data_IF_702283610362
#
_entry.id   IF_702283610362
#
_cell.length_a   1.000
_cell.length_b   1.000
_cell.length_c   1.000
_cell.angle_alpha   90.00
_cell.angle_beta   90.00
_cell.angle_gamma   90.00
#
_symmetry.space_group_name_H-M   'P 1'
#
loop_
_entity.id
_entity.type
_entity.pdbx_description
1 polymer ?
#
# COMPACT_ATOMS: atom_id res chain seq x y z
N UNK A 1 -3.83 15.59 22.09
CA UNK A 1 -2.45 15.52 22.75
C UNK A 1 -2.53 14.16 22.93
N UNK A 2 -2.80 13.21 22.01
CA UNK A 2 -2.25 11.45 21.96
C UNK A 2 -0.79 11.67 21.51
N UNK A 3 -0.24 10.97 22.48
CA UNK A 3 1.67 10.69 23.31
C UNK A 3 1.99 9.47 21.59
N UNK A 4 2.85 10.69 21.62
CA UNK A 4 4.12 9.68 20.52
C UNK A 4 4.79 8.54 21.29
N UNK A 5 4.18 7.86 22.23
CA UNK A 5 4.59 6.90 22.81
C UNK A 5 5.04 5.96 21.97
N UNK A 6 6.37 5.19 22.06
CA UNK A 6 7.32 3.90 21.75
C UNK A 6 6.28 3.37 20.92
N UNK A 7 6.43 2.87 19.29
CA UNK A 7 5.52 1.81 18.82
C UNK A 7 6.82 1.08 18.36
N UNK A 8 7.54 0.28 20.08
CA UNK A 8 8.10 -0.90 19.56
C UNK A 8 8.26 -1.61 18.61
N UNK A 9 8.82 -1.87 17.62
CA UNK A 9 8.82 -2.48 16.35
C UNK A 9 9.93 -3.16 16.84
N UNK A 10 9.72 -4.29 18.25
CA UNK A 10 10.38 -5.00 18.49
C UNK A 10 11.89 -5.26 17.70
N UNK A 11 12.96 -5.90 18.61
CA UNK A 11 14.18 -6.46 18.10
C UNK A 11 14.20 -6.96 16.20
N UNK A 12 15.16 -6.80 15.59
CA UNK A 12 14.90 -7.13 13.78
C UNK A 12 15.82 -7.72 13.68
N UNK A 13 16.88 -7.77 15.08
CA UNK A 13 18.08 -8.75 14.91
C UNK A 13 17.37 -10.40 14.58
N UNK A 14 17.64 -11.03 13.37
CA UNK A 14 17.54 -12.64 14.05
C UNK A 14 19.05 -13.10 13.81
N UNK A 15 19.61 -14.17 14.63
CA UNK A 15 20.97 -14.62 14.56
C UNK A 15 20.22 -16.27 13.59
N UNK A 16 20.89 -15.75 12.13
CA UNK A 16 21.23 -17.02 11.52
C UNK A 16 22.89 -17.66 11.80
N UNK A 17 22.78 -18.74 11.35
CA UNK A 17 24.36 -19.50 11.56
C UNK A 17 25.55 -18.17 12.52
N UNK A 18 25.00 -18.01 13.39
CA UNK A 18 26.24 -16.74 14.03
C UNK A 18 25.87 -15.53 13.72
N UNK A 19 25.47 -15.31 12.37
CA UNK A 19 25.96 -13.56 11.93
C UNK A 19 24.26 -13.17 12.51
N UNK A 20 24.27 -11.35 12.43
CA UNK A 20 23.34 -11.43 12.94
C UNK A 20 22.72 -10.39 11.67
N UNK A 21 21.41 -10.88 11.17
CA UNK A 21 20.91 -10.38 10.30
C UNK A 21 19.50 -9.89 10.64
N UNK A 22 19.55 -8.23 10.17
CA UNK A 22 18.73 -7.08 10.36
C UNK A 22 17.23 -8.01 9.38
N UNK A 23 16.48 -8.27 10.01
CA UNK A 23 15.12 -8.47 9.46
C UNK A 23 14.60 -7.52 8.67
N UNK A 24 14.46 -7.39 7.36
CA UNK A 24 13.47 -6.62 6.36
C UNK A 24 11.95 -6.83 7.17
N UNK A 25 11.57 -5.60 6.92
CA UNK A 25 10.04 -5.53 7.56
C UNK A 25 9.24 -5.05 6.57
N UNK A 26 8.02 -5.94 6.11
CA UNK A 26 6.79 -5.64 5.16
C UNK A 26 5.32 -5.44 6.04
N UNK A 27 5.34 -4.16 4.63
CA UNK A 27 4.09 -3.34 4.63
C UNK A 27 3.15 -3.65 3.72
N UNK A 28 2.15 -3.84 3.83
CA UNK A 28 0.81 -3.81 3.21
C UNK A 28 -0.36 -2.47 3.09
N UNK A 29 0.26 -2.16 2.18
CA UNK A 29 -0.66 -0.75 1.77
C UNK A 29 -2.08 -0.83 1.22
N UNK A 30 -2.84 0.00 1.22
CA UNK A 30 -4.84 -0.34 1.36
C UNK A 30 -5.13 -1.80 1.87
N UNK A 31 -4.41 -2.26 2.88
CA UNK A 31 -4.45 -3.85 3.41
C UNK A 31 -6.01 -3.60 3.96
N UNK A 32 -6.70 -4.01 2.77
CA UNK A 32 -8.72 -4.14 3.51
C UNK A 32 -8.65 -5.31 4.90
N UNK A 33 -9.59 -6.36 4.43
CA UNK A 33 -9.83 -7.48 5.75
C UNK A 33 -8.62 -8.40 5.70
N UNK A 34 -7.54 -8.06 5.00
CA UNK A 34 -6.67 -9.09 5.09
C UNK A 34 -5.72 -10.44 4.15
N UNK A 35 -6.51 -9.90 3.02
CA UNK A 35 -6.20 -10.85 2.03
C UNK A 35 -5.05 -11.18 1.77
N UNK A 36 -4.26 -9.89 1.31
CA UNK A 36 -2.75 -9.69 0.88
C UNK A 36 -2.07 -10.28 1.75
N UNK A 37 -1.95 -9.72 2.86
CA UNK A 37 -1.49 -10.10 4.45
C UNK A 37 -1.46 -11.65 4.70
N UNK A 38 -2.71 -12.42 4.77
CA UNK A 38 -2.44 -13.68 4.74
C UNK A 38 -1.90 -14.62 3.59
N UNK A 39 -1.85 -14.39 2.42
CA UNK A 39 -1.10 -14.72 1.18
C UNK A 39 0.47 -14.56 1.35
N UNK A 40 1.06 -13.48 2.08
CA UNK A 40 2.40 -13.01 2.51
C UNK A 40 2.69 -14.01 2.77
N UNK A 41 1.88 -13.68 4.75
CA UNK A 41 2.09 -14.50 5.76
C UNK A 41 2.11 -16.06 5.66
N UNK A 42 1.31 -16.89 4.85
CA UNK A 42 1.57 -18.53 3.89
C UNK A 42 2.80 -18.35 3.36
N UNK A 43 3.00 -17.56 2.42
CA UNK A 43 4.46 -17.76 1.54
C UNK A 43 5.72 -17.48 2.44
N UNK A 44 5.26 -16.56 3.45
CA UNK A 44 6.83 -16.42 4.20
C UNK A 44 6.88 -17.12 5.51
N UNK A 45 6.33 -17.55 6.12
CA UNK A 45 5.90 -18.33 7.71
C UNK A 45 5.90 -16.85 8.76
N UNK A 46 5.58 -15.98 8.37
CA UNK A 46 5.17 -14.79 9.39
C UNK A 46 4.04 -13.66 8.70
N UNK A 47 3.63 -12.91 9.81
CA UNK A 47 2.98 -11.66 9.32
C UNK A 47 3.38 -10.17 9.09
N UNK A 48 2.86 -9.78 8.31
CA UNK A 48 3.16 -8.42 7.82
C UNK A 48 3.50 -7.76 8.92
N UNK A 49 4.60 -6.84 9.07
CA UNK A 49 4.61 -5.69 9.82
C UNK A 49 4.17 -4.57 9.93
N UNK A 50 3.47 -4.24 9.04
CA UNK A 50 2.47 -2.78 8.73
C UNK A 50 2.07 -3.36 7.96
N UNK A 51 0.46 -2.33 8.56
CA UNK A 51 -0.80 -2.94 7.69
C UNK A 51 -1.85 -1.37 7.53
N UNK A 52 -2.12 -0.70 6.65
CA UNK A 52 -2.25 0.65 6.51
C UNK A 52 -3.49 0.72 5.62
N UNK A 53 -4.71 0.84 6.27
CA UNK A 53 -6.03 1.80 5.52
C UNK A 53 -6.91 3.03 6.39
N UNK A 54 -7.34 3.54 5.78
CA UNK A 54 -8.39 4.51 6.34
C UNK A 54 -9.77 4.25 6.54
N UNK A 55 -10.35 2.83 6.27
CA UNK A 55 -11.27 2.56 7.18
C UNK A 55 -11.52 1.69 8.17
N UNK A 56 -11.96 1.97 9.46
CA UNK A 56 -11.88 1.43 10.71
C UNK A 56 -12.78 0.16 10.71
N UNK A 57 -13.57 -0.06 10.33
CA UNK A 57 -13.70 -1.82 9.89
C UNK A 57 -13.16 -2.55 9.08
N UNK A 58 -12.44 -2.47 8.07
CA UNK A 58 -10.97 -2.84 7.39
C UNK A 58 -9.77 -2.99 8.90
N UNK A 59 -9.78 -1.91 9.09
CA UNK A 59 -8.60 -2.04 10.31
C UNK A 59 -9.02 -3.00 11.48
N UNK A 60 -10.20 -2.96 11.70
CA UNK A 60 -10.34 -3.61 12.90
C UNK A 60 -10.63 -5.75 12.28
N UNK A 61 -11.10 -5.89 11.39
CA UNK A 61 -10.82 -6.84 10.83
C UNK A 61 -9.29 -7.32 10.22
N UNK A 62 -8.80 -6.83 10.07
CA UNK A 62 -7.52 -6.88 9.37
C UNK A 62 -6.80 -7.59 11.16
N UNK A 63 -7.03 -6.12 12.20
CA UNK A 63 -6.23 -6.39 13.39
C UNK A 63 -6.78 -7.79 14.02
N UNK A 64 -8.39 -8.50 13.80
CA UNK A 64 -8.56 -9.90 14.07
C UNK A 64 -8.25 -10.70 13.62
N UNK A 65 -7.56 -10.67 12.08
CA UNK A 65 -6.74 -11.83 11.12
C UNK A 65 -5.08 -11.38 11.08
N UNK A 66 -4.57 -10.17 11.80
CA UNK A 66 -3.67 -10.76 11.88
C UNK A 66 -2.84 -9.77 13.72
N UNK A 67 -2.88 -10.21 14.38
CA UNK A 67 -2.86 -9.30 16.08
C UNK A 67 -1.35 -9.15 16.21
N UNK A 68 -0.57 -9.58 15.07
CA UNK A 68 1.07 -9.21 15.88
C UNK A 68 1.61 -7.91 14.23
N UNK A 69 0.39 -8.22 13.65
CA UNK A 69 0.73 -6.50 12.80
C UNK A 69 0.50 -5.09 13.30
N UNK A 70 1.15 -4.40 13.24
CA UNK A 70 0.89 -2.97 13.49
C UNK A 70 0.14 -2.30 12.45
N UNK A 71 -1.34 -1.38 13.23
CA UNK A 71 -2.05 -0.85 11.98
C UNK A 71 -2.12 0.09 12.28
N UNK A 72 -2.37 1.17 10.89
CA UNK A 72 -2.79 2.28 11.12
C UNK A 72 -4.09 2.60 10.19
N UNK A 73 -4.76 3.13 11.09
CA UNK A 73 -5.89 3.82 10.57
C UNK A 73 -6.02 5.27 10.15
N UNK A 74 -5.48 5.31 9.20
CA UNK A 74 -4.81 6.41 8.51
C UNK A 74 -4.94 6.45 6.84
N UNK A 75 -5.32 7.48 6.25
CA UNK A 75 -5.11 7.61 4.74
C UNK A 75 -3.65 7.61 4.38
N UNK A 76 -3.27 6.56 3.57
CA UNK A 76 -2.14 6.53 2.67
C UNK A 76 -1.51 7.73 2.09
N UNK A 77 -2.43 8.90 2.01
CA UNK A 77 -1.46 10.23 2.02
C UNK A 77 -0.92 10.81 3.11
N UNK A 78 -1.39 10.48 4.31
CA UNK A 78 -1.38 11.12 5.24
C UNK A 78 0.01 10.64 6.50
N UNK A 79 0.17 8.73 6.17
CA UNK A 79 1.25 8.09 6.45
C UNK A 79 2.34 8.13 5.76
N UNK A 80 3.46 8.74 6.34
CA UNK A 80 4.99 9.55 5.87
C UNK A 80 5.73 7.69 6.08
N UNK A 81 5.85 7.23 5.01
CA UNK A 81 6.67 5.74 5.05
C UNK A 81 8.01 5.63 5.74
N UNK A 82 9.01 7.13 5.62
CA UNK A 82 10.24 6.67 6.62
C UNK A 82 9.79 6.91 8.11
N UNK A 83 8.88 7.87 8.69
CA UNK A 83 8.39 7.57 9.94
C UNK A 83 7.44 6.32 9.75
N UNK A 84 6.77 5.24 9.72
CA UNK A 84 6.22 4.34 9.85
C UNK A 84 6.76 3.25 10.22
N UNK A 85 7.79 3.43 9.27
CA UNK A 85 8.62 1.87 9.02
C UNK A 85 9.97 2.45 10.22
N UNK A 86 10.20 3.43 10.94
CA UNK A 86 11.22 3.81 11.59
C UNK A 86 12.79 3.82 11.52
N UNK A 87 12.59 3.75 10.05
CA UNK A 87 13.74 3.98 9.47
C UNK A 87 14.44 2.05 9.05
N UNK A 88 13.64 1.56 9.66
CA UNK A 88 14.08 0.28 8.95
C UNK A 88 13.74 -0.58 7.62
N UNK A 89 14.91 -1.31 7.11
CA UNK A 89 15.21 -2.10 6.04
C UNK A 89 13.45 -2.45 5.61
N UNK A 90 13.03 -1.95 4.38
CA UNK A 90 11.85 -2.48 3.64
C UNK A 90 12.10 -3.82 2.96
N UNK A 91 11.68 -4.99 2.94
CA UNK A 91 11.55 -6.23 2.03
C UNK A 91 10.51 -6.35 0.89
N UNK A 92 9.76 -6.01 1.82
CA UNK A 92 8.31 -5.81 0.52
C UNK A 92 7.56 -4.86 0.92
N UNK A 93 6.89 -3.83 -0.15
CA UNK A 93 5.68 -3.39 -0.29
C UNK A 93 4.73 -3.47 -1.27
N UNK A 94 3.43 -4.10 0.03
CA UNK A 94 1.95 -4.53 -0.88
C UNK A 94 1.48 -3.05 -1.23
N UNK A 95 1.08 -3.36 -2.26
CA UNK A 95 0.11 -2.02 -2.65
C UNK A 95 -1.31 -2.10 -3.72
N UNK A 96 -2.35 -2.32 -3.26
CA UNK A 96 -3.52 -2.89 -3.47
C UNK A 96 -4.84 -1.31 -3.69
N UNK A 97 -4.49 -0.40 -4.64
CA UNK A 97 -4.97 1.12 -4.47
C UNK A 97 -6.45 0.56 -5.19
N UNK A 98 -7.52 1.31 -4.52
CA UNK A 98 -8.65 1.09 -5.19
C UNK A 98 -9.07 1.59 -6.53
N UNK A 99 -9.65 0.31 -7.35
CA UNK A 99 -9.55 0.44 -8.61
C UNK A 99 -11.63 0.84 -9.41
N UNK A 100 -11.93 1.50 -8.11
CA UNK A 100 -13.14 2.25 -8.36
C UNK A 100 -13.69 2.94 -9.94
N UNK A 101 -12.34 3.68 -10.18
CA UNK A 101 -12.28 4.42 -11.36
C UNK A 101 -11.47 3.40 -12.70
N UNK A 102 -11.37 2.38 -12.40
CA UNK A 102 -10.22 1.68 -14.10
C UNK A 102 -11.52 0.44 -14.20
N UNK A 103 -12.59 0.30 -13.21
CA UNK A 103 -13.79 -0.93 -13.50
C UNK A 103 -14.65 -0.41 -13.97
N UNK A 104 -15.56 -1.33 -15.00
CA UNK A 104 -16.63 -1.36 -15.93
C UNK A 104 -17.59 -1.66 -15.19
N UNK A 105 -17.26 -1.82 -13.85
CA UNK A 105 -18.87 -2.50 -13.09
C UNK A 105 -19.46 -1.24 -12.92
N UNK A 106 -18.56 0.04 -12.59
CA UNK A 106 -19.98 1.24 -12.11
C UNK A 106 -19.92 1.99 -13.14
N UNK A 107 -20.72 2.37 -14.35
CA UNK A 107 -21.28 3.63 -14.73
C UNK A 107 -20.82 4.41 -15.00
N UNK A 108 -20.50 5.04 -16.38
CA UNK A 108 -19.90 6.59 -16.31
C UNK A 108 -20.05 7.86 -15.23
N UNK A 109 -19.33 7.60 -13.97
CA UNK A 109 -19.41 8.16 -13.13
C UNK A 109 -17.91 9.01 -13.16
N UNK A 110 -18.33 10.67 -12.89
CA UNK A 110 -17.45 11.81 -12.93
C UNK A 110 -16.07 10.92 -11.72
N UNK A 111 -14.82 11.09 -12.51
CA UNK A 111 -13.73 10.44 -11.61
C UNK A 111 -12.93 11.38 -10.86
N UNK A 112 -12.82 10.77 -9.59
CA UNK A 112 -12.61 11.71 -8.33
C UNK A 112 -11.05 12.07 -8.66
N UNK A 113 -10.27 12.89 -8.62
CA UNK A 113 -9.00 13.10 -8.90
C UNK A 113 -7.88 12.50 -7.55
N UNK A 114 -8.53 12.45 -5.95
CA UNK A 114 -7.95 11.80 -5.69
C UNK A 114 -7.91 10.36 -5.85
N UNK A 115 -8.55 9.69 -5.78
CA UNK A 115 -8.64 7.91 -6.31
C UNK A 115 -7.93 8.03 -7.66
N UNK A 116 -7.76 8.67 -8.31
CA UNK A 116 -6.65 8.52 -9.45
C UNK A 116 -5.30 8.47 -8.89
N UNK A 117 -4.98 9.51 -8.50
CA UNK A 117 -3.61 9.77 -7.33
C UNK A 117 -2.90 8.34 -6.58
N UNK A 118 -4.21 7.30 -6.06
CA UNK A 118 -3.57 6.49 -5.37
C UNK A 118 -2.54 5.64 -5.53
N UNK A 119 -2.55 5.69 -6.71
CA UNK A 119 -1.78 4.77 -7.41
C UNK A 119 -0.10 5.39 -7.74
N UNK A 120 0.19 6.16 -7.79
CA UNK A 120 1.63 7.25 -6.99
C UNK A 120 2.10 7.10 -5.67
N UNK A 121 0.96 6.50 -4.96
CA UNK A 121 1.24 6.32 -3.58
C UNK A 121 2.87 5.62 -3.71
N UNK A 122 2.43 4.67 -4.70
CA UNK A 122 4.09 3.27 -4.97
C UNK A 122 5.29 4.06 -5.07
N UNK A 123 5.01 5.31 -5.69
CA UNK A 123 6.42 6.30 -6.10
C UNK A 123 6.77 6.75 -4.84
N UNK A 124 5.95 7.07 -3.94
CA UNK A 124 6.42 7.61 -2.87
C UNK A 124 6.88 7.06 -1.86
N UNK A 125 6.90 5.43 -1.67
CA UNK A 125 7.11 4.60 -0.82
C UNK A 125 8.06 3.77 -1.60
N UNK A 126 8.40 3.62 -2.78
CA UNK A 126 9.90 3.77 -3.59
C UNK A 126 11.17 4.60 -3.27
N UNK A 127 10.73 6.24 -3.05
CA UNK A 127 11.32 6.68 -3.46
C UNK A 127 11.59 7.25 -1.63
N UNK A 128 11.08 7.10 -0.65
CA UNK A 128 11.08 7.38 0.61
C UNK A 128 11.82 6.26 1.47
N UNK A 129 11.22 4.64 1.29
CA UNK A 129 12.27 3.91 1.83
C UNK A 129 12.82 2.75 0.95
N UNK A 130 13.30 2.97 -0.25
CA UNK A 130 13.80 2.03 -1.10
C UNK A 130 13.75 0.19 -1.13
N UNK A 131 12.46 0.04 -0.71
CA UNK A 131 11.96 -1.21 -0.60
C UNK A 131 12.41 -1.87 -1.53
N UNK A 132 13.08 -3.47 -1.18
CA UNK A 132 13.81 -4.59 -2.05
C UNK A 132 12.64 -5.01 -2.95
N UNK A 133 11.40 -4.95 -2.88
CA UNK A 133 10.50 -5.77 -3.60
C UNK A 133 9.08 -4.86 -3.54
N UNK A 134 8.67 -4.27 -4.55
CA UNK A 134 7.65 -3.69 -4.70
C UNK A 134 6.28 -4.67 -5.36
N UNK A 135 5.08 -4.64 -4.84
CA UNK A 135 3.83 -5.10 -5.54
C UNK A 135 2.57 -5.00 -5.68
N UNK A 136 2.19 -4.30 -6.95
CA UNK A 136 1.06 -3.27 -7.18
C UNK A 136 0.27 -4.28 -8.19
N UNK A 137 -0.99 -4.24 -7.10
CA UNK A 137 -1.93 -4.97 -7.58
C UNK A 137 -3.50 -4.65 -8.33
N UNK A 138 -3.85 -4.37 -9.19
CA UNK A 138 -5.17 -3.71 -9.60
C UNK A 138 -5.68 -4.62 -10.69
N UNK A 139 -6.64 -3.85 -11.19
CA UNK A 139 -7.85 -4.70 -12.25
C UNK A 139 -6.82 -4.06 -13.78
N UNK A 140 -7.38 -5.37 -14.94
CA UNK A 140 -6.71 -4.97 -15.82
C UNK A 140 -6.47 -3.72 -16.71
N UNK A 141 -8.01 -2.84 -16.47
CA UNK A 141 -8.38 -1.92 -17.04
C UNK A 141 -7.27 -0.76 -16.87
N UNK A 142 -6.38 -1.03 -15.48
CA UNK A 142 -5.41 0.04 -14.94
C UNK A 142 -4.50 0.36 -15.96
N UNK A 143 -4.39 -0.60 -17.18
CA UNK A 143 -3.23 -0.51 -18.31
C UNK A 143 -4.33 0.23 -19.56
N UNK A 144 -5.39 1.06 -18.85
CA UNK A 144 -6.16 2.07 -20.30
C UNK A 144 -5.56 3.24 -19.37
N UNK A 145 -4.92 3.44 -18.38
CA UNK A 145 -5.11 4.68 -17.63
C UNK A 145 -4.53 6.15 -18.78
N UNK A 146 -5.24 6.46 -18.83
CA UNK A 146 -4.54 7.91 -19.81
C UNK A 146 -5.17 9.61 -18.75
N UNK A 147 -4.67 10.85 -19.74
CA UNK A 147 -4.85 11.71 -18.90
C UNK A 147 -6.18 11.99 -18.92
N UNK A 148 -6.68 13.08 -18.48
CA UNK A 148 -8.39 13.14 -18.65
C UNK A 148 -8.38 14.32 -19.95
N UNK A 149 -9.64 14.45 -20.42
CA UNK A 149 -10.00 15.49 -21.57
C UNK A 149 -9.88 16.95 -20.89
N UNK A 150 -9.41 18.33 -21.46
CA UNK A 150 -9.16 19.14 -20.70
C UNK A 150 -10.67 19.79 -20.33
N UNK A 151 -10.19 20.25 -19.32
CA UNK A 151 -11.60 20.98 -18.36
C UNK A 151 -12.55 19.62 -17.78
N UNK A 152 -12.78 18.32 -18.38
CA UNK A 152 -13.46 17.43 -17.88
C UNK A 152 -12.86 16.57 -17.18
N UNK A 153 -13.63 15.70 -16.11
CA UNK A 153 -13.58 14.58 -15.18
C UNK A 153 -13.38 13.19 -16.11
N UNK A 154 -13.69 13.21 -17.06
CA UNK A 154 -13.73 11.98 -18.34
C UNK A 154 -12.03 11.58 -18.66
N UNK A 155 -11.56 10.62 -18.97
CA UNK A 155 -10.46 9.78 -19.48
C UNK A 155 -10.62 10.50 -21.02
N UNK A 156 -9.74 10.34 -21.43
CA UNK A 156 -9.12 11.48 -22.96
C UNK A 156 -9.09 9.53 -23.83
N UNK A 157 -10.11 9.30 -24.55
CA UNK A 157 -10.10 8.23 -25.17
C UNK A 157 -8.96 7.74 -26.22
N UNK A 158 -8.44 8.89 -26.75
CA UNK A 158 -7.47 9.05 -27.67
C UNK A 158 -6.25 9.12 -27.32
N UNK A 159 -5.72 8.90 -25.71
CA UNK A 159 -4.53 8.70 -24.53
C UNK A 159 -4.44 8.03 -24.09
N UNK A 160 -5.67 6.28 -24.11
CA UNK A 160 -5.56 5.62 -23.07
C UNK A 160 -4.22 4.70 -23.20
N UNK A 161 -3.98 4.55 -22.16
CA UNK A 161 -2.59 3.86 -21.55
C UNK A 161 -1.18 4.77 -21.28
N UNK A 162 -1.14 6.08 -21.91
CA UNK A 162 0.12 7.12 -21.75
C UNK A 162 0.50 7.08 -20.47
N UNK A 163 -0.61 7.02 -19.46
CA UNK A 163 -0.06 7.70 -18.22
C UNK A 163 0.20 6.24 -17.15
N UNK A 164 -0.24 4.92 -17.48
CA UNK A 164 0.13 3.77 -17.44
C UNK A 164 1.77 3.27 -17.90
N UNK A 165 1.59 3.94 -19.31
CA UNK A 165 3.02 3.74 -19.25
C UNK A 165 4.23 4.72 -19.10
N UNK A 166 3.94 5.93 -18.59
CA UNK A 166 4.79 6.70 -17.77
C UNK A 166 4.81 6.26 -16.30
N UNK A 167 3.92 5.76 -15.98
CA UNK A 167 4.08 4.98 -14.35
C UNK A 167 5.43 3.84 -14.01
#
# INVERSE_FOLDING_TARGET
>A
NVSTDDCDLGSFAEKCNGEIRVREIIVDNFAGGGGASTGIELAIGRSVDIAINHDENAVAMHTTNHPDTLHYCESVYEVRPKVATAGHRVGLVWLSPDCRHFSKAKGAKPVEKSIRGLAWVTLRWGLDVDPRVMMLENVEEFKTWGPLLAGEMRPDPSRAGETFEAF
#
